data_IF_861321055658
#
_entry.id   IF_861321055658
#
_cell.length_a   1.000
_cell.length_b   1.000
_cell.length_c   1.000
_cell.angle_alpha   90.00
_cell.angle_beta   90.00
_cell.angle_gamma   90.00
#
_symmetry.space_group_name_H-M   'P 1'
#
loop_
_entity.id
_entity.type
_entity.pdbx_description
1 polymer ?
#
# COMPACT_ATOMS: atom_id res chain seq x y z
N UNK A 1 52.21 15.52 31.37
CA UNK A 1 51.54 15.26 30.27
C UNK A 1 52.58 14.52 29.63
N UNK A 2 51.27 13.38 29.10
CA UNK A 2 52.22 12.23 28.22
C UNK A 2 51.57 12.26 26.60
N UNK A 3 52.57 11.80 25.47
CA UNK A 3 52.33 12.01 24.00
C UNK A 3 52.29 10.84 23.89
N UNK A 4 50.95 10.12 23.12
CA UNK A 4 50.89 8.39 22.56
C UNK A 4 50.91 8.90 21.11
N UNK A 5 51.94 7.88 20.85
CA UNK A 5 51.99 8.18 18.83
C UNK A 5 50.23 7.49 18.25
N UNK A 6 50.49 8.23 16.83
CA UNK A 6 49.30 8.21 15.92
C UNK A 6 49.93 6.96 15.19
N UNK A 7 49.38 5.59 15.16
CA UNK A 7 49.38 4.50 14.46
C UNK A 7 48.54 4.65 12.89
N UNK A 8 49.18 4.97 11.53
CA UNK A 8 48.56 4.95 10.21
C UNK A 8 48.52 3.49 9.59
N UNK A 9 47.71 2.10 9.45
CA UNK A 9 47.10 1.92 8.76
C UNK A 9 47.20 1.90 7.57
N UNK A 10 47.49 1.51 6.41
CA UNK A 10 47.46 1.66 5.56
C UNK A 10 46.22 0.81 4.50
N UNK A 11 45.26 1.39 4.10
CA UNK A 11 44.24 0.65 3.05
C UNK A 11 45.20 0.27 1.48
N UNK A 12 45.13 -1.22 1.78
CA UNK A 12 45.51 -1.86 0.23
C UNK A 12 44.21 -2.02 -0.05
N UNK A 13 44.42 -1.23 -1.22
CA UNK A 13 43.09 -1.66 -2.19
C UNK A 13 43.00 -2.55 -2.99
N UNK A 14 42.21 -3.62 -2.58
CA UNK A 14 41.99 -4.68 -4.33
C UNK A 14 41.21 -4.41 -5.28
N UNK A 15 41.42 -5.58 -6.68
CA UNK A 15 41.69 -5.17 -7.59
C UNK A 15 40.05 -5.48 -8.21
N UNK A 16 39.45 -4.50 -8.89
CA UNK A 16 38.44 -4.59 -9.66
C UNK A 16 38.33 -5.48 -10.56
N UNK A 17 37.16 -6.82 -9.79
CA UNK A 17 36.53 -7.99 -10.92
C UNK A 17 35.85 -7.51 -11.46
N UNK A 18 36.07 -7.23 -13.20
CA UNK A 18 34.78 -7.11 -14.38
C UNK A 18 34.00 -8.04 -14.41
N UNK A 19 32.62 -8.12 -14.24
CA UNK A 19 31.86 -9.12 -14.61
C UNK A 19 31.49 -9.30 -16.32
N UNK A 20 31.29 -10.40 -16.61
CA UNK A 20 31.25 -10.74 -18.24
C UNK A 20 30.16 -9.65 -18.59
N UNK A 21 29.66 -9.53 -19.85
CA UNK A 21 28.82 -9.17 -20.49
C UNK A 21 27.98 -10.20 -20.99
N UNK A 22 26.73 -10.50 -20.42
CA UNK A 22 25.67 -11.31 -20.97
C UNK A 22 24.99 -10.63 -22.65
N UNK A 23 25.25 -11.57 -23.53
CA UNK A 23 24.48 -11.53 -24.76
C UNK A 23 23.12 -11.11 -24.77
N UNK A 24 23.03 -10.54 -25.66
CA UNK A 24 21.21 -10.43 -25.45
C UNK A 24 20.69 -11.83 -27.09
N UNK A 25 19.74 -12.22 -26.22
CA UNK A 25 18.98 -13.43 -27.29
C UNK A 25 18.00 -12.77 -28.04
N UNK A 26 18.73 -12.51 -29.31
CA UNK A 26 17.55 -12.14 -30.01
C UNK A 26 15.78 -13.25 -30.29
N UNK A 27 14.56 -12.91 -29.73
CA UNK A 27 13.85 -13.54 -29.78
C UNK A 27 13.10 -13.58 -31.24
N UNK A 28 13.52 -14.03 -32.51
CA UNK A 28 12.93 -14.02 -33.86
C UNK A 28 11.32 -14.16 -33.51
N UNK A 29 10.49 -13.63 -34.05
CA UNK A 29 9.04 -12.98 -34.57
C UNK A 29 9.29 -13.84 -35.36
N UNK A 30 7.45 -15.39 -35.38
CA UNK A 30 7.42 -15.84 -36.64
C UNK A 30 6.47 -15.27 -36.39
N UNK A 31 6.07 -14.16 -37.69
CA UNK A 31 4.38 -13.68 -38.19
C UNK A 31 4.08 -14.99 -39.20
N UNK A 32 3.04 -15.59 -37.92
CA UNK A 32 1.61 -16.32 -38.93
C UNK A 32 0.73 -15.52 -39.47
N UNK A 33 -0.14 -15.33 -40.64
CA UNK A 33 -1.05 -14.70 -40.88
C UNK A 33 -1.89 -16.08 -40.81
N UNK A 34 -2.86 -15.88 -39.53
CA UNK A 34 -3.90 -16.58 -39.25
C UNK A 34 -5.23 -16.12 -40.12
N UNK A 35 -5.74 -16.83 -41.30
CA UNK A 35 -6.62 -16.55 -42.11
C UNK A 35 -7.63 -16.40 -41.32
N UNK A 36 -8.39 -15.10 -41.20
CA UNK A 36 -9.93 -14.53 -40.22
C UNK A 36 -10.76 -14.46 -40.83
N UNK A 37 -11.38 -15.69 -40.69
CA UNK A 37 -12.46 -15.99 -40.91
C UNK A 37 -13.25 -16.08 -39.22
N UNK A 38 -13.56 -14.39 -39.55
CA UNK A 38 -14.46 -13.84 -38.08
C UNK A 38 -15.57 -14.92 -37.62
N UNK A 39 -16.28 -15.14 -37.00
CA UNK A 39 -16.96 -15.95 -36.16
C UNK A 39 -17.75 -14.70 -35.65
N UNK A 40 -19.16 -14.19 -36.39
CA UNK A 40 -20.25 -13.63 -35.38
C UNK A 40 -20.68 -14.02 -34.08
N UNK A 41 -19.59 -13.52 -33.46
CA UNK A 41 -19.99 -13.68 -31.69
C UNK A 41 -21.35 -12.98 -31.77
N UNK A 42 -22.01 -14.02 -30.89
CA UNK A 42 -23.26 -13.90 -30.61
C UNK A 42 -23.20 -12.67 -29.44
N UNK A 43 -23.17 -11.49 -29.53
CA UNK A 43 -23.31 -10.42 -28.52
C UNK A 43 -23.99 -11.26 -27.04
N UNK A 44 -23.50 -11.25 -26.28
CA UNK A 44 -24.12 -12.12 -25.04
C UNK A 44 -25.72 -10.74 -24.81
N UNK A 45 -26.60 -11.46 -24.50
CA UNK A 45 -28.05 -10.61 -24.28
C UNK A 45 -27.19 -9.53 -23.39
N UNK A 46 -27.48 -8.66 -23.68
CA UNK A 46 -27.32 -6.83 -22.65
C UNK A 46 -27.48 -7.70 -21.72
N UNK A 47 -26.57 -7.68 -20.37
CA UNK A 47 -26.81 -8.21 -19.17
C UNK A 47 -27.57 -6.60 -18.49
N UNK A 48 -28.85 -6.99 -18.04
CA UNK A 48 -29.87 -6.06 -17.79
C UNK A 48 -28.85 -5.93 -16.35
N UNK A 49 -27.74 -4.49 -15.92
CA UNK A 49 -27.14 -4.52 -14.43
C UNK A 49 -28.92 -4.34 -14.04
N UNK A 50 -28.95 -4.75 -13.20
CA UNK A 50 -30.36 -4.84 -11.97
C UNK A 50 -29.76 -3.36 -11.36
N UNK A 51 -30.86 -2.71 -11.81
CA UNK A 51 -31.03 -1.21 -11.36
C UNK A 51 -30.72 -1.39 -9.73
N UNK A 52 -28.86 -1.30 -9.47
CA UNK A 52 -28.44 -1.63 -8.17
C UNK A 52 -29.70 -0.63 -6.81
N UNK A 53 -29.92 -1.08 -5.71
CA UNK A 53 -30.81 0.30 -4.87
C UNK A 53 -29.53 1.06 -4.50
N UNK A 54 -30.00 2.00 -4.39
CA UNK A 54 -28.96 3.57 -3.85
C UNK A 54 -28.39 2.82 -2.45
N UNK A 55 -27.13 3.34 -2.24
CA UNK A 55 -26.57 3.02 -0.56
C UNK A 55 -27.27 3.94 0.22
N UNK A 56 -27.76 3.56 1.50
CA UNK A 56 -28.68 4.74 2.29
C UNK A 56 -28.30 4.93 3.55
N UNK A 57 -27.18 4.01 4.07
CA UNK A 57 -26.49 3.99 4.95
C UNK A 57 -25.09 3.33 4.70
N UNK A 58 -23.92 3.39 5.62
CA UNK A 58 -22.81 3.52 5.64
C UNK A 58 -22.35 3.47 7.27
N UNK A 59 -22.09 2.06 7.83
CA UNK A 59 -21.87 2.01 9.41
C UNK A 59 -20.27 1.10 9.11
N UNK A 60 -19.74 1.86 9.88
CA UNK A 60 -18.03 1.59 10.03
C UNK A 60 -18.30 0.71 11.37
N UNK A 61 -17.82 -0.15 11.57
CA UNK A 61 -17.46 -1.37 12.82
C UNK A 61 -16.04 -1.93 12.93
N UNK A 62 -15.76 -2.20 14.12
CA UNK A 62 -14.15 -2.30 14.29
C UNK A 62 -13.10 -1.63 14.30
N UNK A 63 -13.51 -0.07 13.89
CA UNK A 63 -12.64 0.93 14.50
C UNK A 63 -11.57 0.99 15.67
N UNK A 64 -10.64 1.77 16.34
CA UNK A 64 -10.40 1.68 17.17
C UNK A 64 -9.51 3.21 17.37
N UNK A 65 -8.88 3.29 16.70
CA UNK A 65 -7.86 4.51 16.83
C UNK A 65 -8.21 5.35 15.69
N UNK A 66 -8.75 4.79 14.50
CA UNK A 66 -9.46 5.48 13.63
C UNK A 66 -11.06 5.90 13.57
N UNK A 67 -11.14 7.36 13.32
CA UNK A 67 -11.95 7.83 13.27
C UNK A 67 -12.86 7.11 12.12
N UNK A 68 -14.29 6.39 12.35
CA UNK A 68 -15.60 6.18 11.25
C UNK A 68 -15.23 7.22 10.29
N UNK A 69 -15.36 8.59 10.37
CA UNK A 69 -15.67 9.29 9.48
C UNK A 69 -14.65 9.02 8.46
N UNK A 70 -13.30 9.30 8.85
CA UNK A 70 -12.13 8.83 8.11
C UNK A 70 -12.14 7.78 6.72
N UNK A 71 -12.78 6.47 7.69
CA UNK A 71 -13.18 5.42 7.49
C UNK A 71 -13.82 5.32 6.03
N UNK A 72 -15.24 5.77 6.30
CA UNK A 72 -15.98 6.15 5.57
C UNK A 72 -15.60 7.12 4.11
N UNK A 73 -14.85 7.69 4.15
CA UNK A 73 -14.30 8.73 2.99
C UNK A 73 -13.30 8.00 2.69
N UNK A 74 -12.34 7.28 2.77
CA UNK A 74 -11.40 6.53 2.24
C UNK A 74 -11.77 5.15 1.77
N UNK A 75 -13.29 4.78 1.76
CA UNK A 75 -13.94 3.95 1.56
C UNK A 75 -14.00 4.71 -0.55
N UNK A 76 -14.27 5.87 -0.47
CA UNK A 76 -13.85 6.15 -1.99
C UNK A 76 -15.75 6.31 -2.53
N UNK A 77 -16.73 5.82 -1.43
CA UNK A 77 -18.04 5.73 -1.83
C UNK A 77 -18.86 6.62 -0.49
N UNK A 78 -20.51 6.98 -1.18
CA UNK A 78 -21.38 7.69 -0.20
C UNK A 78 -22.74 7.31 -0.33
N UNK A 79 -23.49 7.91 0.54
CA UNK A 79 -25.07 7.50 0.50
C UNK A 79 -25.22 8.36 -0.56
N UNK A 80 -25.95 7.71 -1.65
CA UNK A 80 -26.31 7.64 -2.65
C UNK A 80 -25.72 7.10 -3.85
N UNK A 81 -24.44 6.53 -3.35
CA UNK A 81 -24.23 5.77 -4.96
C UNK A 81 -24.62 4.50 -4.99
N UNK A 82 -24.35 3.97 -6.04
CA UNK A 82 -24.79 2.49 -6.66
C UNK A 82 -24.38 1.24 -5.52
N UNK A 83 -25.59 0.52 -4.76
CA UNK A 83 -25.28 -0.79 -4.17
C UNK A 83 -25.36 -2.10 -4.99
N UNK A 84 -24.00 -2.47 -5.75
CA UNK A 84 -23.57 -3.37 -6.16
C UNK A 84 -22.48 -4.02 -5.70
N UNK A 85 -22.34 -5.26 -5.94
CA UNK A 85 -20.46 -6.18 -5.58
C UNK A 85 -19.65 -5.38 -5.59
N UNK A 86 -19.86 -4.30 -6.97
CA UNK A 86 -18.30 -4.10 -7.81
C UNK A 86 -18.12 -2.97 -6.90
N UNK A 87 -19.15 -2.23 -6.44
CA UNK A 87 -18.73 -1.00 -5.28
C UNK A 87 -18.33 -1.69 -4.05
N UNK A 88 -18.86 -2.38 -3.61
CA UNK A 88 -18.67 -3.09 -2.27
C UNK A 88 -16.87 -2.98 -2.56
N UNK A 89 -16.58 -4.11 -3.59
CA UNK A 89 -15.42 -4.93 -3.74
C UNK A 89 -14.26 -3.54 -4.12
N UNK A 90 -14.72 -2.43 -4.91
CA UNK A 90 -13.83 -1.05 -4.75
C UNK A 90 -13.68 -0.56 -3.31
N UNK A 91 -15.01 -0.10 -2.53
CA UNK A 91 -14.99 0.48 -1.31
C UNK A 91 -13.65 -0.78 -0.50
N UNK A 92 -13.58 -1.83 -0.81
CA UNK A 92 -12.64 -2.71 0.34
C UNK A 92 -11.36 -2.54 -0.10
N UNK A 93 -11.33 -2.51 -1.78
CA UNK A 93 -9.80 -2.61 -2.31
C UNK A 93 -9.38 -1.05 -1.87
N UNK A 94 -9.89 0.15 -1.75
CA UNK A 94 -9.98 1.47 -1.27
C UNK A 94 -9.02 1.97 0.02
N UNK A 95 -9.81 0.95 0.76
CA UNK A 95 -9.80 0.88 2.36
C UNK A 95 -8.18 -0.08 2.45
N UNK A 96 -8.16 -1.13 1.87
CA UNK A 96 -6.81 -1.87 1.72
C UNK A 96 -5.48 -1.28 1.27
N UNK A 97 -5.52 -0.40 0.01
CA UNK A 97 -4.57 0.43 -0.40
C UNK A 97 -4.25 1.58 0.82
N UNK A 98 -4.96 2.04 1.35
CA UNK A 98 -4.36 2.75 2.58
C UNK A 98 -3.50 2.65 3.30
N UNK A 99 -3.17 0.91 3.79
CA UNK A 99 -2.31 0.37 3.77
C UNK A 99 -2.77 0.42 5.72
N UNK A 100 -3.73 1.00 6.08
CA UNK A 100 -4.46 0.63 7.78
C UNK A 100 -4.67 0.00 8.33
N UNK A 101 -4.96 -1.24 7.55
CA UNK A 101 -5.46 -2.35 7.94
C UNK A 101 -5.28 -3.94 7.60
N UNK A 102 -3.91 -4.04 7.10
CA UNK A 102 -3.56 -4.52 6.13
C UNK A 102 -2.31 -5.93 7.41
N UNK A 103 -1.68 -5.27 8.39
CA UNK A 103 -0.68 -5.65 8.95
C UNK A 103 -0.55 -7.00 9.81
N UNK A 104 -1.77 -7.97 10.32
CA UNK A 104 -2.23 -8.57 10.82
C UNK A 104 -2.73 -10.12 10.13
N UNK A 105 -3.81 -9.56 9.19
CA UNK A 105 -4.96 -10.02 8.46
C UNK A 105 -4.74 -10.33 7.07
N UNK A 106 -4.08 -9.25 6.47
CA UNK A 106 -3.87 -8.84 5.09
C UNK A 106 -5.00 -8.59 4.48
N UNK A 107 -5.74 -9.13 3.43
CA UNK A 107 -6.78 -9.26 2.77
C UNK A 107 -8.03 -9.10 3.56
N UNK A 108 -8.25 -9.55 4.67
CA UNK A 108 -9.04 -10.09 5.55
C UNK A 108 -9.22 -9.01 6.51
N UNK A 109 -8.06 -8.30 6.67
CA UNK A 109 -8.24 -7.06 7.70
C UNK A 109 -9.60 -5.79 7.37
N UNK A 110 -9.89 -6.15 6.25
CA UNK A 110 -11.00 -5.61 5.64
C UNK A 110 -12.67 -6.45 5.14
N UNK A 111 -13.67 -6.18 5.41
CA UNK A 111 -14.81 -6.75 5.16
C UNK A 111 -15.66 -5.83 4.51
N UNK A 112 -16.20 -5.77 3.70
CA UNK A 112 -17.30 -4.98 3.44
C UNK A 112 -18.95 -5.55 2.59
N UNK A 113 -19.97 -5.56 3.61
CA UNK A 113 -21.14 -6.22 3.23
C UNK A 113 -22.58 -5.27 3.18
N UNK A 114 -23.20 -5.44 2.40
CA UNK A 114 -24.34 -4.60 2.43
C UNK A 114 -25.77 -5.99 2.50
N UNK A 115 -26.27 -4.85 3.63
CA UNK A 115 -27.76 -5.45 4.00
C UNK A 115 -29.27 -5.01 3.32
N UNK A 116 -30.56 -5.93 3.38
CA UNK A 116 -31.15 -4.54 2.44
C UNK A 116 -32.01 -4.14 3.90
N UNK A 117 -32.67 -3.01 3.71
CA UNK A 117 -33.11 -2.41 4.72
C UNK A 117 -34.67 -2.76 4.66
N UNK A 118 -35.19 -3.25 5.48
CA UNK A 118 -36.47 -4.10 5.78
C UNK A 118 -37.51 -3.04 5.73
N UNK A 119 -38.27 -2.65 4.22
CA UNK A 119 -39.68 -1.71 4.57
C UNK A 119 -38.64 -0.67 3.80
N UNK A 120 -37.59 -0.31 3.10
CA UNK A 120 -36.89 0.87 2.58
C UNK A 120 -36.34 0.59 1.24
N UNK A 121 -36.51 1.24 -0.25
CA UNK A 121 -35.63 1.25 -0.91
C UNK A 121 -34.34 1.41 -0.67
N UNK A 122 -33.43 0.55 -0.58
CA UNK A 122 -32.15 0.87 -0.85
C UNK A 122 -31.25 -0.30 -0.16
N UNK A 123 -29.93 0.31 0.34
CA UNK A 123 -29.31 -1.20 0.61
C UNK A 123 -27.92 -0.17 2.26
N UNK A 124 -27.76 -1.18 3.24
CA UNK A 124 -26.69 -0.58 4.23
C UNK A 124 -25.48 -1.17 4.24
N UNK A 125 -24.80 -0.44 3.69
CA UNK A 125 -23.38 -1.11 3.66
C UNK A 125 -22.96 -0.99 5.26
N UNK A 126 -21.97 -1.94 5.57
CA UNK A 126 -21.17 -2.55 6.82
C UNK A 126 -20.08 -2.39 6.53
N UNK A 127 -19.16 -1.92 7.00
CA UNK A 127 -17.54 -1.83 6.55
C UNK A 127 -16.76 -2.37 8.24
N UNK A 128 -16.68 -3.56 8.36
CA UNK A 128 -15.83 -4.31 9.26
C UNK A 128 -14.15 -4.05 9.08
N UNK A 129 -13.61 -3.41 10.10
CA UNK A 129 -12.20 -3.02 9.65
C UNK A 129 -11.87 -3.62 11.26
N UNK A 130 -10.36 -3.86 10.81
CA UNK A 130 -9.17 -4.63 11.86
C UNK A 130 -8.14 -3.86 11.59
N UNK A 131 -7.68 -2.57 12.61
CA UNK A 131 -6.67 -1.63 12.53
C UNK A 131 -5.50 -2.07 12.83
N UNK A 132 -4.56 -1.71 12.14
CA UNK A 132 -2.97 -2.14 12.71
C UNK A 132 -2.90 -1.50 13.67
N UNK A 133 -1.64 -2.11 14.64
CA UNK A 133 -1.55 -1.70 15.73
C UNK A 133 -1.26 0.16 15.70
N UNK A 134 -1.54 0.78 17.22
CA UNK A 134 -1.66 2.13 17.71
C UNK A 134 0.13 1.93 17.45
N UNK A 135 1.12 2.95 16.78
CA UNK A 135 2.60 3.53 17.35
C UNK A 135 2.55 4.53 18.32
N UNK A 136 3.22 4.32 19.00
CA UNK A 136 3.79 5.20 19.92
C UNK A 136 5.24 5.78 19.67
N UNK A 137 5.33 6.73 18.94
CA UNK A 137 6.25 7.57 18.50
C UNK A 137 7.03 8.11 19.61
N UNK A 138 6.73 7.98 21.01
CA UNK A 138 7.80 8.19 21.86
C UNK A 138 8.59 7.44 22.30
N UNK A 139 7.98 6.34 22.58
CA UNK A 139 8.46 4.85 23.22
C UNK A 139 8.92 4.04 22.50
N UNK A 140 8.46 3.90 20.93
CA UNK A 140 8.22 2.73 20.22
C UNK A 140 9.70 2.99 19.21
N UNK A 141 9.55 4.37 18.48
CA UNK A 141 10.51 4.28 17.44
C UNK A 141 12.18 4.72 17.99
N UNK A 142 12.81 3.34 17.70
CA UNK A 142 14.23 3.28 18.02
C UNK A 142 15.22 3.46 16.93
N UNK A 143 16.02 4.05 16.41
CA UNK A 143 16.82 3.80 15.22
C UNK A 143 18.14 3.65 16.03
N UNK A 144 18.69 2.57 15.15
CA UNK A 144 20.55 2.65 15.91
C UNK A 144 21.17 2.21 14.25
N UNK A 145 22.50 2.59 14.42
CA UNK A 145 23.42 1.78 13.47
C UNK A 145 23.19 3.28 12.52
N UNK A 146 22.74 4.42 13.03
CA UNK A 146 22.62 5.68 11.92
C UNK A 146 24.05 6.26 11.46
N UNK A 147 24.92 5.64 11.97
CA UNK A 147 26.34 5.98 10.61
C UNK A 147 26.64 7.33 10.96
N UNK A 148 26.83 8.56 10.37
CA UNK A 148 26.86 10.17 10.10
C UNK A 148 25.66 10.37 10.25
N UNK A 149 24.47 9.89 10.00
CA UNK A 149 23.54 11.40 10.28
C UNK A 149 22.75 10.72 11.48
N UNK A 150 22.78 11.67 12.44
CA UNK A 150 21.80 11.91 13.59
C UNK A 150 20.26 11.09 13.96
N UNK A 151 20.06 10.36 14.61
CA UNK A 151 19.13 9.89 14.42
C UNK A 151 17.64 10.86 14.17
N UNK A 152 17.32 12.05 15.32
CA UNK A 152 17.10 12.93 15.25
C UNK A 152 16.54 13.16 13.80
N UNK A 153 17.20 13.33 12.88
CA UNK A 153 16.78 14.05 11.69
C UNK A 153 16.87 12.91 11.04
N UNK A 154 16.81 11.57 11.01
CA UNK A 154 16.13 10.43 10.47
C UNK A 154 14.84 10.10 10.71
N UNK A 155 14.41 10.53 12.62
CA UNK A 155 12.84 10.34 12.65
C UNK A 155 12.31 11.61 12.22
N UNK A 156 12.92 12.38 11.69
CA UNK A 156 12.42 13.44 11.39
C UNK A 156 11.87 13.50 9.97
N UNK A 157 12.46 12.57 9.10
CA UNK A 157 11.50 12.16 7.29
C UNK A 157 10.92 10.74 7.90
N UNK A 158 10.69 10.03 9.30
CA UNK A 158 9.56 9.35 9.36
C UNK A 158 8.40 9.94 9.50
N UNK A 159 6.49 9.67 8.54
CA UNK A 159 5.54 10.42 9.23
C UNK A 159 4.96 9.83 10.09
N UNK A 160 4.28 10.54 11.12
CA UNK A 160 3.47 10.01 11.83
C UNK A 160 2.10 10.39 11.61
N UNK A 161 1.87 8.78 11.94
CA UNK A 161 0.64 8.19 11.31
C UNK A 161 0.02 7.78 12.64
N UNK A 162 -1.21 7.67 13.28
CA UNK A 162 -1.91 7.02 14.04
C UNK A 162 -1.87 5.57 14.72
N UNK A 163 -1.93 4.80 13.29
CA UNK A 163 -1.87 3.57 13.01
C UNK A 163 -0.10 2.97 12.33
N UNK A 164 -0.14 1.65 12.81
CA UNK A 164 1.28 1.27 11.65
C UNK A 164 0.39 1.33 10.74
N UNK A 165 1.39 1.99 8.85
CA UNK A 165 0.67 2.19 7.51
C UNK A 165 2.19 1.35 6.93
N UNK A 166 1.78 0.43 6.27
CA UNK A 166 2.91 -0.09 5.60
C UNK A 166 3.16 0.55 4.09
N UNK A 167 2.17 1.06 3.39
CA UNK A 167 2.69 1.97 2.63
C UNK A 167 3.42 3.64 3.09
N UNK A 168 3.04 4.41 3.91
CA UNK A 168 4.21 5.51 4.44
C UNK A 168 5.20 4.80 4.92
N UNK A 169 5.35 4.02 5.03
CA UNK A 169 6.87 3.00 5.75
C UNK A 169 7.69 2.98 4.42
N UNK A 170 7.22 2.28 3.66
CA UNK A 170 8.03 2.19 2.56
C UNK A 170 8.42 3.51 1.49
N UNK A 171 7.66 4.21 1.72
CA UNK A 171 7.92 5.69 1.51
C UNK A 171 8.90 6.22 2.01
N UNK A 172 8.89 6.28 3.31
CA UNK A 172 9.67 6.74 4.82
C UNK A 172 11.13 6.18 4.32
N UNK A 173 11.16 5.13 4.21
CA UNK A 173 12.07 4.28 3.66
C UNK A 173 13.11 4.29 2.62
N UNK A 174 12.44 4.63 1.43
CA UNK A 174 13.22 5.46 0.39
C UNK A 174 13.45 7.04 1.11
N UNK A 175 13.25 8.03 1.77
CA UNK A 175 13.24 9.01 2.24
C UNK A 175 14.43 9.10 2.65
N UNK A 176 14.86 8.19 3.56
CA UNK A 176 16.09 7.87 4.22
C UNK A 176 16.76 7.48 3.60
N UNK A 177 16.81 6.68 2.76
CA UNK A 177 17.63 5.89 1.78
C UNK A 177 18.46 7.14 1.06
N UNK A 178 17.12 7.76 -0.09
CA UNK A 178 17.92 9.21 -0.48
C UNK A 178 18.09 10.42 0.15
N UNK A 179 18.24 10.73 1.57
CA UNK A 179 19.00 11.00 2.67
C UNK A 179 20.85 10.48 2.76
N UNK A 180 20.98 9.44 3.06
CA UNK A 180 21.94 8.44 2.36
C UNK A 180 22.71 8.57 1.54
N UNK A 181 21.63 8.47 0.17
CA UNK A 181 22.55 8.81 -0.88
C UNK A 181 22.90 10.13 -1.56
N UNK A 182 22.06 11.16 -0.84
CA UNK A 182 22.73 12.06 -1.38
C UNK A 182 23.65 12.90 -0.79
N UNK A 183 24.21 11.81 0.63
CA UNK A 183 25.65 12.16 1.24
C UNK A 183 27.20 10.91 0.61
N UNK A 184 26.54 10.54 -0.61
CA UNK A 184 27.61 9.50 -1.12
C UNK A 184 27.61 7.85 -0.29
N UNK A 185 26.35 7.67 0.46
CA UNK A 185 26.48 6.20 1.06
C UNK A 185 25.91 5.99 -0.06
N UNK A 186 26.14 4.09 -0.24
CA UNK A 186 25.24 3.56 -0.83
C UNK A 186 25.55 1.91 -0.79
#
# INVERSE_FOLDING_TARGET
>A
MKTVPRRRAGNKYAPLCTLPIYAALAVSTSAQAQNNSVPLLQQPPPQTQAVGTAITEIVVIGNKVLNAEYIRSASGHKVGDPCNEVVLDQMRQNLLETGNFTYFSGAQGVQVRSEEVAGKPGCKVIIQVEENPKIDWKSKVNISGSGPIPPEEIKSLIRQTAVYNDVDFAVDIRAIEGKYSALGYR
#
